data_IF_772431802438
#
_entry.id   IF_772431802438
#
_cell.length_a   1.000
_cell.length_b   1.000
_cell.length_c   1.000
_cell.angle_alpha   90.00
_cell.angle_beta   90.00
_cell.angle_gamma   90.00
#
_symmetry.space_group_name_H-M   'P 1'
#
loop_
_entity.id
_entity.type
_entity.pdbx_description
1 polymer ?
#
# COMPACT_ATOMS: atom_id res chain seq x y z
N UNK A 1 -11.82 -3.17 -21.63
CA UNK A 1 -11.47 -2.63 -21.10
C UNK A 1 -12.86 -2.18 -20.45
N UNK A 2 -13.53 -3.15 -19.38
CA UNK A 2 -14.87 -2.52 -18.60
C UNK A 2 -14.70 -1.13 -17.91
N UNK A 3 -15.48 -0.12 -18.08
CA UNK A 3 -15.86 1.05 -17.19
C UNK A 3 -15.58 0.51 -15.43
N UNK A 4 -16.34 -0.73 -15.12
CA UNK A 4 -16.55 -0.79 -13.91
C UNK A 4 -15.39 -1.61 -14.24
N UNK A 5 -14.24 -2.25 -14.27
CA UNK A 5 -12.82 -2.38 -13.70
C UNK A 5 -12.02 -1.29 -13.53
N UNK A 6 -11.89 -0.13 -14.41
CA UNK A 6 -11.04 0.71 -14.09
C UNK A 6 -11.48 1.80 -12.58
N UNK A 7 -13.06 1.83 -12.62
CA UNK A 7 -13.57 2.68 -11.38
C UNK A 7 -13.21 1.37 -10.34
N UNK A 8 -13.00 0.08 -10.35
CA UNK A 8 -13.15 -0.79 -8.72
C UNK A 8 -11.38 -0.55 -8.97
N UNK A 9 -10.56 -0.45 -10.04
CA UNK A 9 -9.32 -0.29 -9.54
C UNK A 9 -8.59 1.32 -8.81
N UNK A 10 -9.78 2.08 -9.77
CA UNK A 10 -9.55 3.66 -8.93
C UNK A 10 -10.20 3.69 -7.86
N UNK A 11 -11.18 3.11 -6.84
CA UNK A 11 -11.39 3.11 -5.54
C UNK A 11 -10.51 2.45 -4.99
N UNK A 12 -9.88 0.88 -5.70
CA UNK A 12 -8.78 0.45 -4.70
C UNK A 12 -7.28 0.91 -4.66
N UNK A 13 -7.47 2.05 -5.81
CA UNK A 13 -5.89 2.70 -5.06
C UNK A 13 -6.38 3.59 -5.06
N UNK A 14 -7.28 4.21 -4.53
CA UNK A 14 -7.63 5.76 -3.44
C UNK A 14 -7.75 4.83 -2.30
N UNK A 15 -7.99 3.73 -1.84
CA UNK A 15 -7.70 3.19 -0.15
C UNK A 15 -6.41 3.09 0.07
N UNK A 16 -5.81 2.31 -1.23
CA UNK A 16 -3.93 2.13 -0.89
C UNK A 16 -3.53 3.09 -0.67
N UNK A 17 -3.98 4.33 -1.00
CA UNK A 17 -3.20 5.66 -0.92
C UNK A 17 -3.41 6.14 0.40
N UNK A 18 -3.88 5.39 1.68
CA UNK A 18 -4.46 6.05 2.45
C UNK A 18 -3.29 5.61 3.92
N UNK A 19 -2.18 4.59 2.99
CA UNK A 19 -1.40 3.79 3.66
C UNK A 19 -0.07 4.68 4.11
N UNK A 20 0.93 3.99 5.23
CA UNK A 20 2.08 4.71 5.70
C UNK A 20 2.93 5.47 4.67
N UNK A 21 2.96 4.63 3.88
CA UNK A 21 4.47 4.76 3.00
C UNK A 21 3.60 6.57 2.33
N UNK A 22 2.27 6.32 1.53
CA UNK A 22 2.08 6.77 -0.09
C UNK A 22 1.39 8.12 0.89
N UNK A 23 0.74 7.87 2.11
CA UNK A 23 0.29 9.39 2.87
C UNK A 23 0.53 9.99 4.09
N UNK A 24 1.49 8.66 4.92
CA UNK A 24 1.67 9.91 6.26
C UNK A 24 3.34 10.13 6.44
N UNK A 25 4.24 9.30 5.70
CA UNK A 25 5.50 10.00 5.73
C UNK A 25 5.44 11.12 4.70
N UNK A 26 5.54 11.44 3.60
CA UNK A 26 4.72 12.53 2.83
C UNK A 26 3.97 13.63 3.80
N UNK A 27 3.01 13.44 4.32
CA UNK A 27 2.47 14.53 5.30
C UNK A 27 4.06 14.97 6.34
N UNK A 28 4.54 14.24 7.25
CA UNK A 28 5.04 14.20 7.66
C UNK A 28 6.45 14.86 6.93
N UNK A 29 7.04 14.87 5.95
CA UNK A 29 8.28 15.43 5.46
C UNK A 29 7.19 16.97 4.89
N UNK A 30 6.51 17.15 4.98
CA UNK A 30 5.91 18.57 4.53
C UNK A 30 5.81 19.21 5.89
N UNK A 31 5.41 18.39 6.86
CA UNK A 31 5.32 19.50 8.44
C UNK A 31 7.08 19.16 8.96
N UNK A 32 7.57 19.13 8.29
CA UNK A 32 9.44 18.75 8.98
C UNK A 32 9.96 20.49 8.96
N UNK A 33 10.33 21.02 9.80
CA UNK A 33 10.62 22.28 10.03
C UNK A 33 11.44 23.11 8.99
N UNK A 34 11.11 24.43 8.24
CA UNK A 34 12.41 24.88 7.23
C UNK A 34 11.30 25.08 6.00
N UNK A 35 12.22 25.61 4.87
CA UNK A 35 11.98 25.40 3.61
C UNK A 35 11.61 23.76 3.00
N UNK A 36 10.31 23.70 2.67
CA UNK A 36 9.78 22.67 1.94
C UNK A 36 10.72 22.31 0.26
N UNK A 37 11.25 21.21 0.38
CA UNK A 37 12.52 20.72 -0.30
C UNK A 37 11.41 19.41 -1.44
N UNK A 38 10.90 20.16 -2.16
CA UNK A 38 10.21 19.88 -3.75
C UNK A 38 10.96 18.78 -3.83
N UNK A 39 12.24 18.91 -4.11
CA UNK A 39 13.25 18.08 -4.89
C UNK A 39 13.14 16.79 -3.77
N UNK A 40 13.14 16.72 -2.68
CA UNK A 40 13.12 15.34 -1.66
C UNK A 40 11.62 14.39 -1.67
N UNK A 41 10.66 15.80 -2.21
CA UNK A 41 9.39 14.91 -1.69
C UNK A 41 8.79 14.16 -3.22
N UNK A 42 9.75 14.64 -4.43
CA UNK A 42 9.70 13.95 -5.91
C UNK A 42 10.21 12.87 -5.40
N UNK A 43 11.82 12.65 -5.04
CA UNK A 43 12.28 11.34 -5.00
C UNK A 43 11.29 10.85 -4.03
N UNK A 44 11.12 10.80 -2.76
CA UNK A 44 10.54 9.77 -2.14
C UNK A 44 8.90 9.23 -2.69
N UNK A 45 8.52 10.32 -3.28
CA UNK A 45 7.45 9.56 -4.23
C UNK A 45 7.12 9.23 -5.40
N UNK A 46 8.61 9.68 -6.09
CA UNK A 46 8.81 8.54 -7.22
C UNK A 46 9.58 7.31 -6.76
N UNK A 47 10.01 6.94 -6.29
CA UNK A 47 10.63 5.60 -5.39
C UNK A 47 9.98 5.01 -4.75
N UNK A 48 8.84 5.31 -4.54
CA UNK A 48 7.60 4.52 -3.98
C UNK A 48 6.82 4.07 -5.24
N UNK A 49 6.50 5.03 -6.16
CA UNK A 49 5.69 4.65 -6.91
C UNK A 49 6.28 3.74 -7.82
N UNK A 50 7.22 3.72 -8.38
CA UNK A 50 8.22 3.01 -8.93
C UNK A 50 8.87 1.76 -8.47
N UNK A 51 8.74 1.20 -6.68
CA UNK A 51 8.71 0.24 -6.52
C UNK A 51 7.30 -0.47 -6.31
N UNK A 52 6.16 -0.10 -6.33
CA UNK A 52 5.23 -0.47 -6.37
C UNK A 52 4.87 -1.17 -7.69
N UNK A 53 4.88 0.10 -8.70
CA UNK A 53 4.84 -0.44 -10.39
C UNK A 53 6.14 -1.71 -10.30
N UNK A 54 6.89 -1.79 -9.74
CA UNK A 54 8.17 -2.68 -10.19
C UNK A 54 7.55 -4.57 -9.37
N UNK A 55 6.91 -4.02 -8.07
CA UNK A 55 6.31 -5.04 -7.14
C UNK A 55 5.30 -5.87 -8.47
N UNK A 56 4.34 -4.37 -8.65
CA UNK A 56 2.97 -5.39 -9.29
C UNK A 56 3.61 -5.97 -10.73
N UNK A 57 4.17 -5.36 -11.74
CA UNK A 57 4.98 -6.07 -12.85
C UNK A 57 5.23 -7.49 -12.25
N UNK A 58 5.99 -7.80 -11.14
CA UNK A 58 6.73 -8.54 -10.57
C UNK A 58 5.41 -9.85 -10.55
N UNK A 59 4.79 -9.14 -9.87
CA UNK A 59 3.21 -9.88 -9.20
C UNK A 59 2.45 -10.60 -10.28
N UNK A 60 2.10 -9.52 -11.55
CA UNK A 60 1.52 -9.95 -12.64
C UNK A 60 2.35 -11.25 -13.69
N UNK A 61 3.50 -11.61 -13.40
CA UNK A 61 4.24 -12.09 -14.28
C UNK A 61 4.20 -13.46 -13.02
N UNK A 62 4.30 -13.18 -11.75
CA UNK A 62 4.06 -14.43 -11.12
C UNK A 62 3.27 -15.07 -11.07
N UNK A 63 1.95 -14.58 -10.72
CA UNK A 63 0.97 -14.52 -10.71
C UNK A 63 0.57 -15.80 -12.38
N UNK A 64 1.05 -15.54 -13.23
CA UNK A 64 0.56 -15.94 -14.54
C UNK A 64 0.91 -17.32 -14.41
N UNK A 65 2.50 -17.48 -14.16
CA UNK A 65 3.08 -19.09 -13.72
C UNK A 65 2.52 -19.67 -12.68
N UNK A 66 2.04 -19.04 -11.71
CA UNK A 66 1.65 -19.72 -10.15
C UNK A 66 0.07 -20.49 -10.73
N UNK A 67 -0.54 -19.55 -11.04
CA UNK A 67 -2.05 -19.80 -11.21
C UNK A 67 -2.11 -21.71 -12.53
N UNK A 68 -1.04 -21.77 -13.78
CA UNK A 68 -1.10 -22.92 -14.21
C UNK A 68 -0.42 -23.99 -12.88
N UNK A 69 0.05 -23.92 -12.12
CA UNK A 69 0.48 -24.93 -11.30
C UNK A 69 -0.06 -25.38 -9.83
N UNK A 70 -1.29 -24.06 -9.47
CA UNK A 70 -1.69 -23.83 -8.34
C UNK A 70 -3.44 -24.62 -8.63
N UNK A 71 -3.58 -25.38 -9.62
CA UNK A 71 -4.73 -25.77 -9.50
C UNK A 71 -4.79 -26.53 -9.16
N UNK A 72 -4.54 -27.25 -7.68
CA UNK A 72 -4.53 -28.49 -6.97
C UNK A 72 -4.87 -28.26 -5.80
N UNK A 73 -5.07 -29.11 -4.57
CA UNK A 73 -5.09 -29.33 -3.10
C UNK A 73 -4.16 -28.60 -2.48
N UNK A 74 -2.78 -28.66 -3.25
CA UNK A 74 -1.63 -28.08 -2.45
C UNK A 74 -1.64 -26.27 -2.43
N UNK A 75 -2.50 -25.58 -3.75
CA UNK A 75 -2.38 -24.34 -3.43
C UNK A 75 -3.21 -23.97 -2.24
N UNK A 76 -4.65 -24.63 -2.17
CA UNK A 76 -5.83 -24.37 -1.35
C UNK A 76 -4.55 -24.61 -0.11
N UNK A 77 -4.05 -25.79 0.66
CA UNK A 77 -3.57 -25.67 1.49
C UNK A 77 -2.24 -24.19 1.86
N UNK A 78 -1.75 -23.79 0.72
CA UNK A 78 -0.80 -22.70 0.71
C UNK A 78 -1.66 -21.40 0.86
N UNK A 79 -2.72 -21.16 0.43
CA UNK A 79 -3.95 -20.14 0.44
C UNK A 79 -3.72 -20.34 2.42
N UNK A 80 -4.92 -21.65 2.60
CA UNK A 80 -4.82 -21.67 4.29
C UNK A 80 -3.99 -21.29 5.04
N UNK A 81 -2.68 -21.82 4.65
CA UNK A 81 -1.44 -21.31 6.09
C UNK A 81 -1.48 -20.33 5.63
N UNK A 82 -1.09 -19.06 4.51
CA UNK A 82 -1.22 -17.57 4.29
C UNK A 82 -1.78 -17.08 5.19
N UNK A 83 -3.37 -17.29 5.12
CA UNK A 83 -4.46 -16.92 5.82
C UNK A 83 -5.05 -16.88 7.05
N UNK A 84 -4.53 -18.07 7.61
CA UNK A 84 -4.05 -18.34 9.43
C UNK A 84 -2.87 -17.77 9.60
N UNK A 85 -1.68 -17.47 8.91
CA UNK A 85 -0.57 -16.72 9.12
C UNK A 85 -0.82 -15.11 9.28
N UNK A 86 -1.66 -14.48 8.23
CA UNK A 86 -2.15 -13.51 8.66
C UNK A 86 -3.30 -12.79 9.44
N UNK A 87 -3.99 -14.26 9.68
CA UNK A 87 -4.51 -14.21 11.17
C UNK A 87 -3.97 -13.52 11.96
N UNK A 88 -2.99 -14.48 12.65
CA UNK A 88 -2.54 -14.73 13.83
C UNK A 88 -1.74 -13.56 14.29
N UNK A 89 -0.67 -13.20 12.97
CA UNK A 89 0.53 -12.00 13.36
C UNK A 89 -0.64 -10.32 12.90
N UNK A 90 -2.05 -10.51 12.64
CA UNK A 90 -2.88 -9.46 12.86
C UNK A 90 -2.87 -9.44 14.38
N UNK A 91 -3.23 -10.29 15.25
CA UNK A 91 -2.89 -9.81 16.89
C UNK A 91 -1.70 -9.51 17.28
N UNK A 92 -0.54 -9.30 16.66
CA UNK A 92 0.39 -8.87 17.40
C UNK A 92 0.35 -7.42 16.65
N UNK A 93 -0.53 -6.80 16.01
CA UNK A 93 -0.76 -5.24 15.70
C UNK A 93 -1.50 -4.63 16.96
N UNK A 94 -0.20 -4.63 18.35
CA UNK A 94 -1.57 -4.45 19.24
C UNK A 94 -1.87 -2.49 19.16
N UNK A 95 -2.68 -2.64 19.05
CA UNK A 95 -3.13 -0.89 19.34
C UNK A 95 -2.79 0.19 20.40
N UNK A 96 -1.67 -0.65 21.44
CA UNK A 96 -0.73 0.04 22.34
C UNK A 96 0.04 0.37 21.77
N UNK A 97 1.51 0.25 20.82
CA UNK A 97 2.45 0.56 20.04
C UNK A 97 2.37 1.54 19.20
N UNK A 98 2.14 2.66 19.94
CA UNK A 98 2.48 3.73 18.93
C UNK A 98 3.82 3.74 17.84
N UNK A 99 3.24 4.07 16.43
CA UNK A 99 4.58 3.94 15.69
C UNK A 99 5.61 4.65 15.99
N UNK A 100 6.94 4.01 15.93
CA UNK A 100 8.15 4.73 16.22
C UNK A 100 8.25 5.80 15.10
N UNK A 101 7.74 6.85 15.01
CA UNK A 101 7.80 8.06 14.49
C UNK A 101 8.87 8.83 14.24
N UNK A 102 9.81 8.45 15.72
CA UNK A 102 11.33 9.32 15.73
C UNK A 102 12.13 8.59 14.70
N UNK A 103 12.02 6.88 14.59
CA UNK A 103 12.79 6.58 13.80
C UNK A 103 12.97 7.04 12.05
N UNK A 104 11.45 6.39 12.01
CA UNK A 104 11.30 7.30 10.68
C UNK A 104 11.91 8.73 10.14
N UNK A 105 11.31 9.50 11.05
CA UNK A 105 11.73 11.31 11.10
C UNK A 105 13.57 11.14 11.19
N UNK A 106 14.38 10.78 11.75
CA UNK A 106 15.66 10.81 12.13
C UNK A 106 15.97 9.94 10.45
N UNK A 107 15.57 8.74 9.62
CA UNK A 107 16.33 8.39 8.21
C UNK A 107 15.82 9.27 7.74
N UNK A 108 14.26 10.19 7.77
CA UNK A 108 14.00 11.04 6.82
C UNK A 108 14.28 12.30 7.17
N UNK A 109 15.30 13.01 7.73
CA UNK A 109 15.89 14.35 7.93
C UNK A 109 17.13 13.38 7.32
N UNK A 110 17.61 12.53 6.43
CA UNK A 110 18.76 11.98 6.21
C UNK A 110 19.14 12.89 5.06
N UNK A 111 20.77 12.56 4.01
CA UNK A 111 20.62 13.30 2.98
C UNK A 111 19.55 12.46 1.73
N UNK A 112 19.34 13.40 0.54
CA UNK A 112 18.36 13.07 -0.34
C UNK A 112 18.21 11.90 -0.86
N UNK A 113 19.59 11.00 -0.56
CA UNK A 113 19.44 9.65 -1.27
C UNK A 113 19.25 8.61 -0.03
N UNK A 114 18.95 8.88 0.73
CA UNK A 114 18.67 7.86 2.02
C UNK A 114 16.95 8.16 2.20
N UNK A 115 16.06 8.75 1.54
CA UNK A 115 14.76 8.87 1.23
C UNK A 115 14.42 8.04 0.75
N UNK A 116 15.41 7.56 -0.98
CA UNK A 116 14.88 6.34 -1.22
C UNK A 116 14.94 5.32 -0.76
N UNK A 117 16.00 4.50 0.24
CA UNK A 117 16.02 3.86 1.02
C UNK A 117 14.38 3.54 2.02
N UNK A 118 14.24 5.10 2.49
CA UNK A 118 13.11 5.28 3.42
C UNK A 118 11.93 4.81 2.46
N UNK A 119 11.63 5.35 1.38
CA UNK A 119 10.82 4.62 0.67
C UNK A 119 10.65 3.23 0.01
N UNK A 120 11.66 2.62 -0.23
CA UNK A 120 11.97 1.23 -0.50
C UNK A 120 11.60 0.04 0.88
N UNK A 121 12.36 0.87 1.91
CA UNK A 121 11.71 -0.03 3.40
C UNK A 121 10.30 0.32 4.04
N UNK A 122 9.46 1.71 3.60
CA UNK A 122 7.95 1.56 3.44
C UNK A 122 7.50 0.72 2.58
N UNK A 123 7.87 0.92 1.22
CA UNK A 123 6.96 0.06 0.05
C UNK A 123 6.79 -1.63 1.29
N UNK A 124 8.76 -2.27 1.24
CA UNK A 124 9.13 -3.34 2.16
C UNK A 124 7.66 -3.80 3.17
N UNK A 125 7.69 -2.58 3.95
CA UNK A 125 6.80 -2.73 5.06
C UNK A 125 5.22 -2.99 4.88
N UNK A 126 4.89 -2.13 4.07
CA UNK A 126 3.52 -2.37 3.36
C UNK A 126 3.28 -3.53 2.70
N UNK A 127 4.07 -4.13 1.81
CA UNK A 127 3.83 -5.19 1.40
C UNK A 127 2.88 -6.69 2.20
N UNK A 128 3.15 -6.62 3.26
CA UNK A 128 2.43 -7.63 4.47
C UNK A 128 0.72 -7.00 4.47
N UNK A 129 0.58 -5.75 3.60
CA UNK A 129 -0.72 -4.74 4.82
C UNK A 129 -1.49 -4.33 2.51
N UNK A 130 -0.88 -4.40 1.60
CA UNK A 130 -1.01 -4.31 0.35
C UNK A 130 -2.38 -5.19 -0.44
N UNK A 131 -3.25 -5.20 0.96
CA UNK A 131 -4.45 -6.22 0.04
C UNK A 131 -5.12 -5.32 -0.88
N UNK A 132 -5.34 -4.36 -0.90
CA UNK A 132 -6.39 -3.46 -1.66
C UNK A 132 -5.34 -3.65 -3.42
N UNK A 133 -4.18 -3.58 -3.47
CA UNK A 133 -3.22 -4.08 -4.48
C UNK A 133 -3.24 -5.38 -5.13
N UNK A 134 -3.47 -6.01 -4.25
CA UNK A 134 -2.93 -7.57 -4.57
C UNK A 134 -4.61 -8.10 -4.93
N UNK A 135 -5.77 -7.44 -4.23
CA UNK A 135 -7.17 -6.95 -4.88
C UNK A 135 -6.66 -6.36 -6.15
N UNK A 136 -6.40 -5.51 -6.73
CA UNK A 136 -6.51 -5.07 -7.91
C UNK A 136 -5.20 -5.84 -9.03
N UNK A 137 -4.30 -6.35 -8.82
CA UNK A 137 -3.87 -7.44 -9.49
C UNK A 137 -4.35 -8.74 -9.69
N UNK A 138 -5.24 -9.10 -8.65
CA UNK A 138 -6.08 -10.12 -9.22
C UNK A 138 -6.93 -9.80 -10.28
N UNK A 139 -7.77 -8.93 -9.61
CA UNK A 139 -8.78 -8.43 -11.03
C UNK A 139 -8.18 -8.01 -12.46
N UNK A 140 -6.75 -7.40 -12.51
CA UNK A 140 -6.50 -6.94 -13.99
C UNK A 140 -5.75 -8.59 -14.60
N UNK A 141 -5.28 -10.07 -13.60
CA UNK A 141 -5.24 -11.02 -14.10
C UNK A 141 -6.17 -12.03 -14.92
N UNK A 142 -7.04 -11.59 -13.90
CA UNK A 142 -8.67 -12.56 -14.32
C UNK A 142 -9.05 -12.08 -15.03
N UNK A 143 -8.67 -10.26 -15.67
CA UNK A 143 -9.53 -10.24 -16.83
C UNK A 143 -8.47 -10.32 -17.98
N UNK A 144 -9.21 -10.42 -19.12
CA UNK A 144 -8.28 -11.26 -20.32
C UNK A 144 -8.21 -10.22 -21.35
N UNK A 145 -6.87 -9.82 -20.82
CA UNK A 145 -6.27 -7.91 -21.18
C UNK A 145 -5.09 -8.33 -21.56
N UNK A 146 -4.31 -7.43 -22.78
CA UNK A 146 -2.71 -7.38 -23.16
C UNK A 146 -2.16 -7.20 -21.96
N UNK A 147 -0.51 -7.61 -22.55
CA UNK A 147 0.22 -7.34 -21.42
C UNK A 147 0.37 -5.83 -21.23
N UNK A 148 0.59 -5.05 -22.72
CA UNK A 148 0.46 -3.32 -22.73
C UNK A 148 -0.73 -3.06 -21.70
N UNK A 149 -1.74 -3.38 -21.91
CA UNK A 149 -3.07 -2.88 -20.94
C UNK A 149 -3.35 -3.20 -19.56
N UNK A 150 -2.22 -3.71 -19.44
CA UNK A 150 -2.01 -4.38 -17.65
C UNK A 150 -0.92 -3.26 -17.08
N UNK A 151 0.19 -3.02 -17.89
CA UNK A 151 0.93 -2.08 -17.84
C UNK A 151 0.33 -0.90 -17.19
N UNK A 152 -0.15 -0.21 -18.50
CA UNK A 152 -1.27 0.81 -18.27
C UNK A 152 -1.96 0.69 -17.06
N UNK A 153 -2.59 -0.31 -16.62
CA UNK A 153 -4.12 0.04 -15.46
C UNK A 153 -3.11 0.08 -14.38
N UNK A 154 -1.85 -0.84 -14.76
CA UNK A 154 -0.81 -0.60 -13.46
C UNK A 154 0.20 0.35 -13.10
N UNK A 155 0.34 1.34 -14.20
CA UNK A 155 1.00 2.38 -13.87
C UNK A 155 -0.22 3.70 -13.29
N UNK A 156 -1.50 3.59 -14.17
CA UNK A 156 -2.62 4.23 -13.83
C UNK A 156 -2.74 4.00 -12.08
N UNK A 157 -2.93 2.65 -11.65
CA UNK A 157 -3.34 2.77 -10.43
C UNK A 157 -2.44 3.06 -9.54
N UNK A 158 -0.51 3.06 -9.95
CA UNK A 158 0.43 3.60 -8.99
C UNK A 158 0.39 5.38 -9.30
N UNK A 159 0.12 5.98 -9.95
CA UNK A 159 -0.70 7.21 -10.19
C UNK A 159 -1.54 7.95 -9.70
N UNK A 160 -2.78 6.77 -9.44
CA UNK A 160 -3.87 7.72 -8.75
C UNK A 160 -3.56 7.16 -7.11
N UNK A 161 -3.12 6.55 -7.07
CA UNK A 161 -2.42 6.15 -5.22
C UNK A 161 -1.51 7.22 -4.87
N UNK A 162 -0.82 8.07 -5.47
CA UNK A 162 -0.33 9.23 -5.24
C UNK A 162 -0.61 10.44 -4.78
N UNK A 163 -2.09 10.45 -6.01
CA UNK A 163 -2.77 11.83 -5.64
C UNK A 163 -3.18 12.23 -4.46
N UNK A 164 -3.65 11.54 -3.42
CA UNK A 164 -3.60 12.62 -2.08
C UNK A 164 -2.60 13.46 -1.72
N UNK A 165 -1.32 12.85 -1.84
CA UNK A 165 -0.13 13.08 -1.52
C UNK A 165 0.19 14.36 -1.94
N UNK A 166 -0.14 14.44 -3.24
CA UNK A 166 0.33 15.15 -4.69
C UNK A 166 -1.13 16.25 -3.75
N UNK A 167 -2.25 16.26 -3.85
CA UNK A 167 -3.37 17.40 -3.39
C UNK A 167 -2.44 17.70 -2.53
N UNK A 168 -1.72 16.97 -0.93
CA UNK A 168 -1.99 17.52 -0.27
C UNK A 168 -0.32 18.75 0.01
N UNK A 169 0.38 18.26 -1.03
CA UNK A 169 0.99 19.14 -1.26
C UNK A 169 1.17 20.25 -1.84
N UNK A 170 0.21 20.28 -3.47
CA UNK A 170 -0.33 21.72 -3.73
C UNK A 170 -1.18 22.33 -2.56
N UNK A 171 -1.80 21.83 -1.99
CA UNK A 171 -2.30 22.41 -0.51
C UNK A 171 -1.17 23.37 0.09
N UNK A 172 -0.52 22.83 0.90
CA UNK A 172 0.36 22.84 1.13
C UNK A 172 1.25 23.95 0.69
N UNK A 173 1.86 24.27 -1.04
CA UNK A 173 2.23 25.31 -1.28
C UNK A 173 1.17 26.82 -1.74
N UNK A 174 -0.45 26.36 -1.73
CA UNK A 174 -1.42 27.83 -2.15
C UNK A 174 -1.82 28.34 -0.77
N UNK A 175 -2.35 27.52 0.51
CA UNK A 175 -2.19 27.72 1.74
C UNK A 175 -1.42 28.10 2.75
N UNK A 176 0.10 27.61 1.89
CA UNK A 176 1.20 27.85 3.06
C UNK A 176 1.04 27.51 4.63
N UNK A 177 1.25 27.77 5.66
CA UNK A 177 1.36 27.29 7.09
C UNK A 177 -0.66 27.17 7.65
N UNK A 178 -1.01 27.41 6.62
CA UNK A 178 -2.55 28.04 7.36
C UNK A 178 -2.98 26.10 7.24
N UNK A 179 -2.18 25.26 6.37
CA UNK A 179 -2.75 23.76 6.12
C UNK A 179 -2.44 23.14 7.29
N UNK A 180 -1.46 24.04 7.40
CA UNK A 180 -0.30 22.65 8.91
C UNK A 180 -1.17 22.24 10.16
N UNK A 181 -2.51 22.68 10.70
CA UNK A 181 -3.13 22.17 11.62
C UNK A 181 -3.94 20.64 11.42
N UNK A 182 -4.21 20.88 9.85
CA UNK A 182 -5.23 19.85 9.28
C UNK A 182 -3.72 18.46 8.71
N UNK A 183 -3.04 18.98 8.74
CA UNK A 183 -1.70 17.80 8.35
C UNK A 183 -1.07 17.01 9.92
N UNK A 184 -0.78 18.17 10.46
CA UNK A 184 -0.63 17.38 12.07
C UNK A 184 -1.71 16.71 12.39
N UNK A 185 -3.07 16.72 12.25
CA UNK A 185 -4.06 16.07 12.63
C UNK A 185 -4.41 14.47 11.83
N UNK A 186 -3.82 14.51 10.99
CA UNK A 186 -4.30 13.69 10.35
C UNK A 186 -3.01 12.84 10.33
N UNK A 187 -1.50 13.40 10.55
CA UNK A 187 -0.61 12.55 11.02
C UNK A 187 -0.78 12.13 12.71
N UNK A 188 -1.38 12.76 13.65
CA UNK A 188 -1.58 12.12 14.96
C UNK A 188 -2.31 11.16 14.87
N UNK A 189 -3.40 11.17 13.62
CA UNK A 189 -4.10 9.99 14.14
C UNK A 189 -3.68 8.89 13.09
N UNK A 190 -2.71 8.74 12.22
CA UNK A 190 -1.84 7.88 11.44
C UNK A 190 -1.14 7.44 12.80
N UNK A 191 -0.51 7.80 13.64
CA UNK A 191 0.25 8.01 14.72
C UNK A 191 -0.42 7.28 15.83
N UNK A 192 -1.51 7.01 16.10
CA UNK A 192 -2.22 6.43 17.37
C UNK A 192 -3.27 5.41 16.73
N UNK A 193 -3.97 5.56 15.54
CA UNK A 193 -4.43 4.68 14.88
C UNK A 193 -4.07 3.55 13.85
N UNK A 194 -2.91 4.07 13.24
CA UNK A 194 -2.81 3.18 12.24
C UNK A 194 -2.38 2.22 12.35
N UNK A 195 -1.68 1.63 14.00
CA UNK A 195 -0.96 0.19 13.97
C UNK A 195 -2.24 -0.63 14.07
N UNK A 196 -3.62 -0.07 14.95
CA UNK A 196 -4.86 -0.63 15.27
C UNK A 196 -5.70 -1.07 13.49
N UNK A 197 -5.59 0.02 12.74
CA UNK A 197 -6.03 -0.28 11.85
C UNK A 197 -5.37 -1.04 10.43
N UNK A 198 -3.78 -1.57 11.19
CA UNK A 198 -3.50 -2.36 10.06
C UNK A 198 -3.67 -3.92 10.67
N UNK A 199 -3.97 -3.83 11.61
CA UNK A 199 -4.03 -4.96 12.85
C UNK A 199 -5.71 -5.36 12.04
N UNK A 200 -6.36 -4.65 11.86
CA UNK A 200 -7.72 -4.83 11.51
C UNK A 200 -7.97 -5.46 9.80
N UNK A 201 -7.34 -4.95 9.75
CA UNK A 201 -7.70 -5.08 7.76
C UNK A 201 -6.51 -6.32 7.77
N UNK A 202 -5.51 -6.58 8.45
CA UNK A 202 -5.08 -7.90 8.45
C UNK A 202 -5.53 -9.08 8.53
N UNK A 203 -6.41 -8.91 10.04
CA UNK A 203 -7.34 -9.87 10.59
C UNK A 203 -8.77 -10.02 9.65
N UNK A 204 -9.04 -9.14 9.25
CA UNK A 204 -10.50 -9.57 8.34
C UNK A 204 -10.00 -10.44 7.01
N UNK A 205 -8.82 -9.98 6.44
CA UNK A 205 -8.30 -10.64 5.34
C UNK A 205 -7.86 -12.03 5.50
N UNK A 206 -7.09 -12.50 6.53
CA UNK A 206 -6.56 -13.45 6.62
C UNK A 206 -7.54 -14.68 7.00
N UNK A 207 -8.91 -13.63 7.73
CA UNK A 207 -9.59 -14.64 8.27
C UNK A 207 -10.42 -15.16 6.80
N UNK A 208 -11.08 -14.13 5.82
CA UNK A 208 -11.48 -14.20 4.41
C UNK A 208 -10.90 -15.56 3.60
N UNK A 209 -9.42 -15.57 3.45
CA UNK A 209 -8.94 -16.12 2.93
C UNK A 209 -8.40 -17.81 3.50
N UNK A 210 -8.56 -17.83 4.91
CA UNK A 210 -8.33 -18.64 5.14
C UNK A 210 -10.01 -19.35 5.14
N UNK A 211 -10.96 -18.59 5.77
CA UNK A 211 -12.16 -19.33 5.01
C UNK A 211 -12.48 -20.10 4.30
N UNK A 212 -12.13 -19.22 2.90
CA UNK A 212 -12.55 -19.80 1.43
C UNK A 212 -11.37 -20.75 1.62
N UNK A 213 -10.16 -20.85 1.47
CA UNK A 213 -9.23 -22.31 1.54
C UNK A 213 -10.18 -23.13 2.25
N UNK A 214 -10.78 -23.22 3.91
CA UNK A 214 -11.41 -24.57 3.94
C UNK A 214 -12.81 -24.53 3.36
N UNK A 215 -13.40 -23.69 3.00
CA UNK A 215 -14.48 -24.18 2.19
C UNK A 215 -14.40 -25.02 1.13
N UNK A 216 -13.28 -24.59 0.64
CA UNK A 216 -12.91 -25.04 -1.19
C UNK A 216 -12.10 -26.67 -0.69
N UNK A 217 -11.48 -26.61 0.45
CA UNK A 217 -11.20 -28.23 0.63
C UNK A 217 -11.90 -29.16 1.14
N UNK A 218 -12.97 -28.55 1.94
CA UNK A 218 -13.83 -29.40 2.93
C UNK A 218 -15.36 -29.11 2.74
N UNK A 219 -15.47 -29.18 1.41
CA UNK A 219 -17.21 -28.68 1.03
C UNK A 219 -17.33 -28.45 0.08
N UNK A 220 -16.26 -28.13 -0.99
CA UNK A 220 -15.93 -27.88 -2.41
C UNK A 220 -15.78 -29.22 -3.29
#
# INVERSE_FOLDING_TARGET
MTLGLVAALAGLALLDSTSIGTLFIPIWLMLTPGRLRLGRFAVYLGTITVFYFAVGILLVLGASKVVDHLDGPVALWIQLVIGVFLFVISFRFDSKKKLDTAKWQNRANGPTPALAGVAVLAGVVELATMLPYLGAIGMMSAADLRPAQIGLLLAGYCLVMIVPALLLLGGRLALRQRIDPFLTKISTWFAEKGASATGWILGIAGFLVARDAVARLFFL
#
